data_IF_269610456892
#
_entry.id   IF_269610456892
#
_cell.length_a   1.000
_cell.length_b   1.000
_cell.length_c   1.000
_cell.angle_alpha   90.00
_cell.angle_beta   90.00
_cell.angle_gamma   90.00
#
_symmetry.space_group_name_H-M   'P 1'
#
loop_
_entity.id
_entity.type
_entity.pdbx_description
1 polymer ?
#
# COMPACT_ATOMS: atom_id res chain seq x y z
N UNK A 1 39.40 0.80 35.57
CA UNK A 1 38.84 0.22 34.66
C UNK A 1 37.72 -0.76 35.35
N UNK A 2 36.39 -0.65 34.41
CA UNK A 2 35.26 -1.28 34.72
C UNK A 2 35.72 -2.61 33.85
N UNK A 3 35.58 -3.51 35.00
CA UNK A 3 35.49 -5.13 33.94
C UNK A 3 34.49 -5.36 33.50
N UNK A 4 34.15 -5.51 32.07
CA UNK A 4 32.96 -5.55 31.58
C UNK A 4 32.51 -7.65 31.99
N UNK A 5 31.79 -7.22 32.96
CA UNK A 5 30.89 -8.55 33.08
C UNK A 5 30.40 -9.43 31.72
N UNK A 6 31.48 -9.99 31.44
CA UNK A 6 30.47 -10.92 30.20
C UNK A 6 29.49 -12.18 31.19
N UNK A 7 28.43 -11.89 31.07
CA UNK A 7 26.94 -13.26 31.43
C UNK A 7 26.98 -13.91 30.03
N UNK A 8 27.86 -15.12 30.12
CA UNK A 8 27.51 -16.20 29.20
C UNK A 8 25.66 -16.05 28.90
N UNK A 9 25.48 -15.80 27.76
CA UNK A 9 23.59 -16.07 27.77
C UNK A 9 23.73 -17.60 27.43
N UNK A 10 22.88 -18.38 27.74
CA UNK A 10 22.71 -19.70 27.61
C UNK A 10 22.74 -20.18 26.16
N UNK A 11 23.26 -20.73 25.33
CA UNK A 11 23.27 -21.20 24.13
C UNK A 11 22.29 -21.47 23.50
N UNK A 12 21.30 -22.71 24.63
CA UNK A 12 20.35 -23.15 24.28
C UNK A 12 18.92 -22.17 24.81
N UNK A 13 17.94 -21.21 23.84
CA UNK A 13 16.98 -21.21 23.34
C UNK A 13 16.48 -22.29 23.97
N UNK A 14 15.59 -22.43 25.13
CA UNK A 14 14.63 -23.56 25.73
C UNK A 14 13.82 -24.37 24.36
N UNK A 15 14.90 -25.35 24.12
CA UNK A 15 14.30 -26.36 22.93
C UNK A 15 12.53 -26.64 22.88
N UNK A 16 11.83 -25.98 22.64
CA UNK A 16 10.40 -25.62 22.09
C UNK A 16 10.70 -26.49 20.50
N UNK A 17 9.79 -27.62 20.63
CA UNK A 17 10.44 -28.37 18.92
C UNK A 17 9.31 -27.29 18.23
N UNK A 18 9.51 -27.60 17.13
CA UNK A 18 8.92 -26.35 15.88
C UNK A 18 7.52 -27.27 16.04
N UNK A 19 6.62 -26.73 15.62
CA UNK A 19 5.12 -27.51 15.47
C UNK A 19 5.17 -28.13 13.83
N UNK A 20 4.57 -29.31 13.87
CA UNK A 20 4.82 -29.80 12.46
C UNK A 20 4.14 -28.60 11.37
N UNK A 21 3.69 -28.35 11.30
CA UNK A 21 2.53 -26.75 10.57
C UNK A 21 3.26 -25.42 10.60
N UNK A 22 4.34 -25.63 11.52
CA UNK A 22 5.64 -24.52 11.65
C UNK A 22 6.99 -25.02 10.33
N UNK A 23 7.11 -25.85 10.50
CA UNK A 23 7.93 -26.40 9.41
C UNK A 23 7.95 -26.85 8.48
N UNK A 24 6.58 -27.19 8.09
CA UNK A 24 5.94 -27.10 6.57
C UNK A 24 5.86 -25.21 6.44
N UNK A 25 5.17 -24.43 7.09
CA UNK A 25 5.17 -22.96 6.55
C UNK A 25 6.86 -22.94 5.92
N UNK A 26 8.15 -23.06 6.81
CA UNK A 26 8.94 -23.25 6.57
C UNK A 26 9.66 -23.64 5.29
N UNK A 27 9.30 -24.79 5.48
CA UNK A 27 9.75 -25.69 4.06
C UNK A 27 8.94 -25.21 2.60
N UNK A 28 7.40 -24.60 2.79
CA UNK A 28 7.02 -24.59 1.48
C UNK A 28 7.40 -22.94 1.38
N UNK A 29 7.67 -21.99 2.35
CA UNK A 29 7.13 -20.51 2.06
C UNK A 29 8.76 -19.68 2.32
N UNK A 30 9.72 -20.35 2.98
CA UNK A 30 10.42 -19.24 3.71
C UNK A 30 12.08 -20.60 3.34
N UNK A 31 11.82 -21.50 3.16
CA UNK A 31 13.34 -22.52 3.07
C UNK A 31 14.15 -21.89 1.33
N UNK A 32 14.71 -21.60 1.49
CA UNK A 32 15.59 -20.99 0.32
C UNK A 32 15.62 -22.42 -1.07
N UNK A 33 15.17 -22.45 -1.86
CA UNK A 33 15.61 -23.84 -2.45
C UNK A 33 15.92 -23.31 -4.29
N UNK A 34 16.80 -24.30 -4.66
CA UNK A 34 17.36 -23.91 -6.25
C UNK A 34 16.09 -23.72 -7.24
N UNK A 35 15.86 -23.73 -8.54
CA UNK A 35 15.23 -23.87 -9.75
C UNK A 35 14.45 -25.11 -9.69
N UNK A 36 15.18 -26.39 -9.57
CA UNK A 36 14.93 -27.55 -9.33
C UNK A 36 14.67 -28.37 -7.78
N UNK A 37 14.06 -27.26 -6.56
CA UNK A 37 13.27 -27.65 -5.92
C UNK A 37 14.39 -28.25 -4.50
N UNK A 38 15.91 -28.42 -5.03
CA UNK A 38 17.22 -28.53 -3.67
C UNK A 38 17.14 -28.08 -2.91
N UNK A 39 16.89 -28.18 -1.82
CA UNK A 39 17.12 -27.03 -0.72
C UNK A 39 18.40 -26.76 -0.85
N UNK A 40 18.60 -25.17 -0.74
CA UNK A 40 19.69 -24.54 -0.39
C UNK A 40 20.10 -24.23 1.29
N UNK A 41 19.40 -23.98 1.72
CA UNK A 41 18.80 -24.19 2.94
C UNK A 41 18.37 -25.17 3.78
N UNK A 42 19.30 -26.39 4.41
CA UNK A 42 19.26 -27.35 5.11
C UNK A 42 18.52 -27.09 6.37
N UNK A 43 18.56 -27.07 6.92
CA UNK A 43 17.71 -26.23 8.01
C UNK A 43 17.38 -24.58 8.60
N UNK A 44 16.51 -24.23 9.61
CA UNK A 44 16.12 -22.93 9.60
C UNK A 44 17.48 -22.50 10.50
N UNK A 45 17.97 -22.80 10.58
CA UNK A 45 19.40 -22.31 11.40
C UNK A 45 20.17 -21.95 10.30
N UNK A 46 20.16 -22.53 8.79
CA UNK A 46 20.62 -21.95 7.48
C UNK A 46 20.11 -20.99 7.28
N UNK A 47 18.67 -20.77 6.99
CA UNK A 47 18.03 -19.72 7.12
C UNK A 47 18.63 -18.53 7.81
N UNK A 48 18.19 -18.26 9.13
CA UNK A 48 18.59 -17.28 9.76
C UNK A 48 20.40 -16.75 9.60
N UNK A 49 21.28 -17.72 9.66
CA UNK A 49 22.52 -17.39 8.92
C UNK A 49 22.44 -16.61 8.25
N UNK A 50 21.79 -16.92 6.67
CA UNK A 50 22.15 -16.76 5.65
C UNK A 50 20.96 -15.07 5.62
N UNK A 51 19.80 -14.92 5.93
CA UNK A 51 19.46 -13.57 6.48
C UNK A 51 20.38 -12.39 7.15
N UNK A 52 21.21 -13.35 8.80
CA UNK A 52 21.63 -12.42 9.12
C UNK A 52 22.87 -11.87 8.39
N UNK A 53 23.74 -12.84 8.12
CA UNK A 53 24.92 -12.61 7.18
C UNK A 53 24.56 -10.96 5.90
N UNK A 54 22.93 -11.33 5.13
CA UNK A 54 22.91 -10.12 4.38
C UNK A 54 22.32 -9.06 5.30
N UNK A 55 21.71 -9.30 6.48
CA UNK A 55 21.38 -7.73 6.76
C UNK A 55 23.19 -7.23 7.41
N UNK A 56 23.83 -7.74 7.85
CA UNK A 56 25.19 -7.01 8.03
C UNK A 56 26.09 -6.87 7.11
N UNK A 57 25.88 -6.93 5.80
CA UNK A 57 26.56 -6.65 4.50
C UNK A 57 26.56 -5.00 4.49
N UNK A 58 25.91 -4.66 4.94
CA UNK A 58 25.40 -2.62 5.02
C UNK A 58 26.79 -2.25 5.84
N UNK A 59 27.02 -3.30 6.87
CA UNK A 59 28.64 -2.68 7.50
C UNK A 59 29.69 -2.48 6.87
N UNK A 60 30.60 -1.39 8.02
CA UNK A 60 31.66 -0.83 6.96
C UNK A 60 32.63 -1.78 6.85
N UNK A 61 33.03 -2.31 7.63
CA UNK A 61 34.27 -2.99 7.43
C UNK A 61 33.84 -4.07 7.94
N UNK A 62 35.02 -5.50 6.96
CA UNK A 62 34.55 -7.03 7.38
C UNK A 62 34.98 -7.60 8.62
N UNK A 63 35.16 -6.63 9.82
CA UNK A 63 35.44 -7.26 11.12
C UNK A 63 33.69 -6.66 11.58
N UNK A 64 33.29 -5.75 11.17
CA UNK A 64 32.04 -5.50 11.76
C UNK A 64 30.70 -5.73 11.23
N UNK A 65 30.84 -6.47 9.98
CA UNK A 65 30.37 -7.48 9.46
C UNK A 65 29.80 -8.61 9.98
N UNK A 66 31.17 -9.27 10.17
CA UNK A 66 30.98 -10.53 11.12
C UNK A 66 30.55 -10.12 12.69
N UNK A 67 30.59 -9.44 13.08
CA UNK A 67 30.32 -9.17 14.68
C UNK A 67 28.53 -8.91 14.22
N UNK A 68 28.30 -8.17 13.40
CA UNK A 68 27.08 -8.05 13.39
C UNK A 68 26.29 -9.27 12.96
N UNK A 69 26.87 -10.22 11.85
CA UNK A 69 25.77 -11.28 11.50
C UNK A 69 25.74 -12.27 12.75
N UNK A 70 26.75 -11.90 13.79
CA UNK A 70 26.41 -12.51 14.55
C UNK A 70 25.99 -12.75 15.59
N UNK A 71 25.64 -11.07 15.94
CA UNK A 71 24.43 -10.24 16.49
C UNK A 71 23.19 -11.01 15.88
N UNK A 72 22.83 -10.78 14.64
CA UNK A 72 22.01 -10.83 14.04
C UNK A 72 21.15 -12.26 14.14
N UNK A 73 22.37 -13.21 13.97
CA UNK A 73 22.31 -14.86 13.65
C UNK A 73 21.59 -15.00 15.84
N UNK A 74 22.38 -14.48 16.64
CA UNK A 74 21.93 -14.67 17.79
C UNK A 74 20.01 -14.24 18.18
N UNK A 75 20.22 -12.69 17.65
CA UNK A 75 18.84 -12.31 17.52
C UNK A 75 17.33 -13.56 17.41
N UNK A 76 17.87 -13.46 15.79
CA UNK A 76 16.90 -14.34 14.94
C UNK A 76 16.41 -16.15 16.00
N UNK A 77 17.73 -16.52 16.27
CA UNK A 77 17.35 -17.60 17.08
C UNK A 77 16.36 -17.43 18.59
N UNK A 78 16.85 -16.27 18.74
CA UNK A 78 15.95 -15.80 20.51
C UNK A 78 14.64 -14.55 20.10
N UNK A 79 13.52 -15.11 18.79
CA UNK A 79 12.55 -14.54 18.08
C UNK A 79 12.27 -12.83 17.66
N UNK A 80 13.48 -12.18 17.16
CA UNK A 80 14.02 -11.31 16.59
C UNK A 80 13.40 -11.58 15.16
N UNK A 81 11.95 -12.08 14.69
CA UNK A 81 11.90 -12.82 13.52
C UNK A 81 11.19 -11.77 12.36
N UNK A 82 12.16 -11.11 11.97
CA UNK A 82 11.70 -10.13 10.92
C UNK A 82 10.85 -10.64 9.95
N UNK A 83 10.24 -9.71 8.94
CA UNK A 83 8.82 -9.71 8.02
C UNK A 83 8.74 -10.44 6.96
N UNK A 84 8.04 -11.23 6.67
CA UNK A 84 8.15 -12.64 5.77
C UNK A 84 8.80 -12.72 4.56
N UNK A 85 9.34 -10.87 4.05
CA UNK A 85 9.87 -10.96 2.18
C UNK A 85 11.50 -11.13 2.91
N UNK A 86 11.35 -10.29 4.06
CA UNK A 86 13.41 -10.39 4.80
C UNK A 86 13.76 -11.75 4.84
N UNK A 87 12.92 -12.57 5.08
CA UNK A 87 13.52 -13.92 5.76
C UNK A 87 13.24 -14.84 4.23
N UNK A 88 12.67 -14.28 3.48
CA UNK A 88 12.48 -15.56 1.91
C UNK A 88 13.37 -14.85 1.36
N UNK A 89 13.64 -13.38 1.36
CA UNK A 89 14.69 -12.87 0.03
C UNK A 89 16.05 -12.46 0.72
N UNK A 90 16.35 -11.88 1.67
CA UNK A 90 17.74 -11.47 1.95
C UNK A 90 18.43 -12.44 2.14
N UNK A 91 19.65 -12.07 1.18
CA UNK A 91 20.91 -13.28 0.92
C UNK A 91 20.44 -14.43 -0.24
N UNK A 92 19.34 -14.25 -0.80
CA UNK A 92 18.87 -14.97 -1.69
C UNK A 92 19.19 -15.00 -3.48
N UNK A 93 19.54 -13.57 -3.72
CA UNK A 93 19.83 -12.75 -4.84
C UNK A 93 20.38 -14.01 -6.12
N UNK A 94 21.17 -14.95 -6.06
CA UNK A 94 21.66 -16.19 -6.55
C UNK A 94 20.57 -16.12 -7.52
N UNK A 95 19.43 -17.07 -6.33
CA UNK A 95 18.04 -17.78 -6.95
C UNK A 95 16.88 -16.83 -7.09
N UNK A 96 16.56 -16.13 -6.33
CA UNK A 96 16.14 -14.79 -6.55
C UNK A 96 15.66 -13.23 -6.90
N UNK A 97 16.55 -12.85 -8.05
CA UNK A 97 17.81 -11.76 -8.61
C UNK A 97 17.00 -10.56 -8.60
N UNK A 98 15.25 -10.52 -8.62
CA UNK A 98 14.29 -9.84 -8.77
C UNK A 98 13.63 -9.50 -8.19
N UNK A 99 13.64 -9.47 -6.19
CA UNK A 99 12.74 -9.83 -5.26
C UNK A 99 13.43 -8.70 -4.78
N UNK A 100 12.40 -8.47 -3.58
CA UNK A 100 12.50 -7.13 -2.45
C UNK A 100 12.62 -7.87 -1.42
N UNK A 101 13.18 -7.24 -0.38
CA UNK A 101 13.29 -7.42 1.09
C UNK A 101 11.96 -6.17 1.81
N UNK A 102 11.54 -5.88 1.07
CA UNK A 102 10.18 -5.02 2.02
C UNK A 102 9.04 -5.75 1.32
N UNK A 103 8.07 -5.44 2.46
CA UNK A 103 6.98 -6.16 2.53
C UNK A 103 5.90 -5.71 2.01
N UNK A 104 5.81 -4.09 2.69
CA UNK A 104 4.45 -3.03 2.29
C UNK A 104 5.15 -1.61 1.86
N UNK A 105 4.18 -0.95 1.05
CA UNK A 105 4.95 0.09 -0.03
C UNK A 105 3.44 0.80 -0.35
N UNK A 106 3.54 1.98 -0.61
CA UNK A 106 2.50 2.95 -0.91
C UNK A 106 2.77 3.62 -2.41
N UNK A 107 2.05 3.32 -2.96
CA UNK A 107 1.94 4.17 -4.45
C UNK A 107 2.50 5.87 -4.14
N UNK A 108 2.91 6.50 -4.80
CA UNK A 108 2.79 7.63 -5.05
C UNK A 108 1.56 7.77 -5.17
N UNK A 109 0.77 9.46 -5.41
CA UNK A 109 0.11 10.28 -5.62
C UNK A 109 -0.81 9.86 -7.15
N UNK A 110 -1.80 9.45 -7.08
CA UNK A 110 -2.32 8.85 -8.51
C UNK A 110 -2.96 9.95 -9.28
N UNK A 111 -2.65 11.03 -10.40
CA UNK A 111 -2.80 12.15 -10.89
C UNK A 111 -4.23 11.84 -11.59
N UNK A 112 -5.11 12.74 -11.60
CA UNK A 112 -6.48 12.75 -12.65
C UNK A 112 -6.02 12.59 -14.10
N UNK A 113 -5.09 11.65 -14.99
CA UNK A 113 -4.47 11.49 -16.27
C UNK A 113 -4.45 10.25 -15.96
N UNK A 114 -4.70 10.20 -17.89
CA UNK A 114 -4.93 8.47 -17.91
C UNK A 114 -3.32 8.06 -17.90
N UNK A 115 -1.93 8.88 -18.37
CA UNK A 115 -0.57 9.00 -18.48
C UNK A 115 -0.15 8.11 -17.31
N UNK A 116 -0.42 9.11 -16.09
CA UNK A 116 -0.28 8.66 -14.73
C UNK A 116 -1.09 7.75 -14.19
N UNK A 117 -2.43 7.15 -14.26
CA UNK A 117 -3.05 6.13 -13.94
C UNK A 117 -2.20 4.86 -14.76
N UNK A 118 -2.06 4.52 -15.73
CA UNK A 118 -1.61 3.51 -16.40
C UNK A 118 -0.12 3.58 -15.78
N UNK A 119 0.02 4.45 -15.42
CA UNK A 119 2.05 4.68 -14.79
C UNK A 119 1.94 3.78 -13.40
N UNK A 120 1.11 4.54 -13.10
CA UNK A 120 0.79 3.77 -11.38
C UNK A 120 0.42 2.15 -11.61
N UNK A 121 -0.09 1.92 -12.92
CA UNK A 121 -0.87 0.37 -12.52
C UNK A 121 0.94 -0.38 -13.00
N UNK A 122 1.99 0.02 -13.71
CA UNK A 122 2.87 -0.42 -14.78
C UNK A 122 3.74 -0.56 -12.93
N UNK A 123 4.05 0.57 -12.12
CA UNK A 123 4.27 0.44 -11.15
C UNK A 123 4.01 -0.17 -10.35
N UNK A 124 2.75 -0.44 -9.43
CA UNK A 124 2.07 -1.45 -9.22
C UNK A 124 2.81 -3.10 -9.88
N UNK A 125 2.72 -3.00 -10.95
CA UNK A 125 3.16 -4.54 -11.59
C UNK A 125 4.42 -4.78 -11.17
N UNK A 126 5.12 -4.08 -11.18
CA UNK A 126 6.80 -4.33 -11.21
C UNK A 126 6.92 -4.58 -9.16
N UNK A 127 6.15 -3.58 -8.45
CA UNK A 127 5.83 -4.03 -7.22
C UNK A 127 5.28 -4.97 -6.94
N UNK A 128 4.32 -5.52 -7.21
CA UNK A 128 3.99 -7.23 -6.90
C UNK A 128 4.98 -8.16 -7.81
N UNK A 129 5.24 -8.14 -8.63
CA UNK A 129 6.34 -8.97 -9.24
C UNK A 129 7.16 -8.81 -7.95
N UNK A 130 8.13 -8.16 -7.96
CA UNK A 130 9.30 -7.83 -6.98
C UNK A 130 8.53 -8.61 -5.48
N UNK A 131 7.83 -9.00 -5.16
CA UNK A 131 7.01 -9.63 -3.76
C UNK A 131 5.87 -8.79 -3.19
N UNK A 132 6.28 -7.09 -3.33
CA UNK A 132 5.80 -6.11 -2.36
C UNK A 132 4.38 -6.61 -2.51
N UNK A 133 3.16 -5.79 -0.76
CA UNK A 133 2.08 -5.44 -1.03
C UNK A 133 1.81 -4.32 -0.94
N UNK A 134 1.06 -3.45 -1.82
CA UNK A 134 0.91 -2.08 -2.02
C UNK A 134 -0.19 -1.30 -2.11
N UNK A 135 -0.37 -0.22 -1.48
CA UNK A 135 -1.55 0.39 -0.87
C UNK A 135 -1.76 2.21 -2.21
N UNK A 136 -3.04 2.12 -1.91
CA UNK A 136 -3.35 3.40 -3.20
C UNK A 136 -4.24 4.89 -2.79
N UNK A 137 -4.44 5.63 -2.73
CA UNK A 137 -5.34 6.37 -2.60
C UNK A 137 -5.94 6.49 -4.10
N UNK A 138 -7.12 6.73 -4.40
CA UNK A 138 -7.45 6.73 -5.49
C UNK A 138 -8.64 7.85 -5.74
N UNK A 139 -8.90 8.90 -4.37
CA UNK A 139 -9.79 9.88 -4.66
C UNK A 139 -9.48 11.06 -5.19
N UNK A 140 -7.83 10.87 -5.90
CA UNK A 140 -7.38 11.91 -6.41
C UNK A 140 -8.47 11.92 -7.77
N UNK A 141 -9.37 11.20 -8.73
CA UNK A 141 -9.21 10.35 -9.79
C UNK A 141 -10.78 11.05 -10.14
N UNK A 142 -10.86 11.63 -10.75
CA UNK A 142 -12.36 12.92 -10.66
C UNK A 142 -13.60 11.73 -11.02
N UNK A 143 -14.80 11.89 -10.36
CA UNK A 143 -16.05 11.19 -10.13
C UNK A 143 -16.53 10.49 -11.52
N UNK A 144 -17.49 9.69 -11.30
CA UNK A 144 -17.84 9.01 -12.21
C UNK A 144 -18.96 10.00 -12.97
N UNK A 145 -18.86 10.38 -14.24
CA UNK A 145 -19.50 11.43 -15.51
C UNK A 145 -19.13 12.69 -15.07
N UNK A 146 -17.79 12.80 -14.88
CA UNK A 146 -17.30 14.05 -14.67
C UNK A 146 -16.69 14.04 -16.21
N UNK A 147 -16.93 14.95 -17.00
CA UNK A 147 -16.29 15.53 -18.24
C UNK A 147 -14.92 15.84 -18.15
N UNK A 148 -14.32 15.14 -19.60
CA UNK A 148 -12.80 14.83 -19.54
C UNK A 148 -12.90 16.06 -21.22
N UNK A 149 -12.22 16.75 -21.04
CA UNK A 149 -12.08 18.03 -22.23
C UNK A 149 -11.01 17.55 -22.81
N UNK A 150 -9.76 16.57 -22.80
CA UNK A 150 -9.08 16.16 -23.79
C UNK A 150 -9.82 15.09 -24.73
N UNK A 151 -10.98 14.24 -23.95
CA UNK A 151 -11.49 13.57 -24.86
C UNK A 151 -12.83 13.72 -25.19
N UNK A 152 -13.76 15.16 -24.91
CA UNK A 152 -14.64 15.24 -25.42
C UNK A 152 -15.70 14.06 -24.93
N UNK A 153 -15.79 13.79 -23.70
CA UNK A 153 -16.29 12.52 -23.07
C UNK A 153 -16.22 12.41 -21.63
N UNK A 154 -17.31 11.93 -21.51
CA UNK A 154 -17.39 11.30 -19.69
C UNK A 154 -16.57 10.24 -18.95
N UNK A 155 -15.90 10.29 -17.62
CA UNK A 155 -15.51 9.33 -17.26
C UNK A 155 -16.14 8.31 -16.67
N UNK A 156 -15.78 7.12 -16.67
CA UNK A 156 -16.21 5.70 -16.04
C UNK A 156 -16.04 5.99 -14.15
N UNK A 157 -15.03 7.28 -14.36
CA UNK A 157 -14.63 7.40 -12.56
C UNK A 157 -13.33 6.25 -12.15
N UNK A 158 -13.51 6.36 -10.46
CA UNK A 158 -12.06 6.10 -10.49
C UNK A 158 -12.59 4.29 -9.83
N UNK A 159 -14.00 4.10 -9.53
CA UNK A 159 -13.33 2.32 -9.83
C UNK A 159 -13.49 1.48 -10.80
N UNK A 160 -13.92 2.28 -11.75
CA UNK A 160 -13.44 1.27 -13.20
C UNK A 160 -12.09 1.03 -13.63
N UNK A 161 -11.61 2.27 -13.09
CA UNK A 161 -9.50 2.21 -13.17
C UNK A 161 -9.10 1.33 -11.83
N UNK A 162 -9.69 0.82 -10.71
CA UNK A 162 -9.34 -0.21 -10.14
C UNK A 162 -9.67 -1.26 -10.60
N UNK A 163 -10.72 -1.27 -11.49
CA UNK A 163 -10.35 -2.80 -12.20
C UNK A 163 -9.68 -2.99 -13.04
N UNK A 164 -9.02 -2.10 -13.51
CA UNK A 164 -7.81 -2.45 -14.50
C UNK A 164 -6.52 -2.94 -13.15
N UNK A 165 -6.64 -2.60 -11.62
CA UNK A 165 -5.68 -2.68 -11.28
C UNK A 165 -5.78 -4.38 -10.26
N UNK A 166 -6.87 -4.51 -10.09
CA UNK A 166 -7.57 -6.02 -9.66
C UNK A 166 -7.06 -7.26 -10.79
N UNK A 167 -7.63 -6.66 -11.84
CA UNK A 167 -6.95 -8.02 -13.04
C UNK A 167 -5.48 -7.51 -13.13
N UNK A 168 -4.92 -6.32 -13.22
CA UNK A 168 -3.45 -6.33 -13.02
C UNK A 168 -2.70 -7.60 -11.97
N UNK A 169 -3.28 -7.27 -10.27
CA UNK A 169 -1.91 -7.42 -9.16
C UNK A 169 -3.29 -9.73 -9.47
N UNK A 170 -4.26 -9.93 -9.61
CA UNK A 170 -4.61 -11.23 -10.44
C UNK A 170 -3.53 -11.62 -11.25
N UNK A 171 -3.08 -10.83 -12.44
CA UNK A 171 -2.46 -11.46 -13.21
C UNK A 171 -1.09 -11.48 -12.98
N UNK A 172 -0.67 -10.58 -12.30
CA UNK A 172 0.75 -10.40 -12.12
C UNK A 172 0.80 -11.19 -10.53
N UNK A 173 1.49 -12.96 -10.66
CA UNK A 173 1.59 -13.48 -9.29
C UNK A 173 2.43 -13.02 -8.42
N UNK A 174 2.45 -13.12 -7.48
CA UNK A 174 3.44 -12.09 -6.66
C UNK A 174 4.71 -13.22 -6.56
N UNK A 175 6.26 -12.30 -6.66
CA UNK A 175 6.96 -13.40 -6.51
C UNK A 175 6.60 -15.17 -5.30
N UNK A 176 7.44 -15.91 -5.06
CA UNK A 176 7.43 -16.77 -4.04
C UNK A 176 6.86 -17.60 -4.19
N UNK A 177 5.43 -17.67 -5.36
CA UNK A 177 4.07 -18.35 -5.29
C UNK A 177 3.01 -17.72 -4.24
N UNK A 178 3.31 -16.41 -4.14
CA UNK A 178 2.16 -15.93 -3.07
C UNK A 178 1.29 -14.92 -3.38
N UNK A 179 0.15 -14.93 -3.41
CA UNK A 179 -0.99 -13.74 -4.31
C UNK A 179 -0.49 -12.64 -3.76
N UNK A 180 -1.01 -11.59 -4.66
CA UNK A 180 -0.52 -10.04 -4.63
C UNK A 180 -1.33 -9.70 -3.38
N UNK A 181 -1.22 -8.36 -2.69
CA UNK A 181 -2.20 -8.14 -2.13
C UNK A 181 -2.12 -6.53 -2.27
N UNK A 182 -3.47 -5.78 -2.60
CA UNK A 182 -3.45 -4.21 -2.53
C UNK A 182 -4.36 -4.03 -1.44
N UNK A 183 -4.09 -2.62 -1.27
CA UNK A 183 -5.24 -1.64 -0.19
C UNK A 183 -5.73 -0.58 -1.16
N UNK A 184 -6.96 -0.32 -0.89
CA UNK A 184 -7.28 0.90 -2.05
C UNK A 184 -8.25 1.46 -0.67
N UNK A 185 -7.64 3.18 -0.35
CA UNK A 185 -8.30 3.82 0.15
C UNK A 185 -8.94 4.92 -0.84
N UNK A 186 -10.07 5.73 0.12
CA UNK A 186 -10.96 6.24 -0.36
C UNK A 186 -11.50 7.31 0.93
N UNK A 187 -11.67 8.64 0.25
CA UNK A 187 -11.97 9.48 1.23
C UNK A 187 -13.40 9.80 0.99
N UNK A 188 -13.71 10.31 2.39
CA UNK A 188 -15.19 10.17 2.73
C UNK A 188 -16.17 11.08 2.22
N UNK A 189 -15.40 11.93 1.73
CA UNK A 189 -16.19 13.37 1.31
C UNK A 189 -15.96 13.36 -0.50
N UNK A 190 -15.52 12.14 -1.41
CA UNK A 190 -15.41 11.96 -2.45
C UNK A 190 -16.87 11.35 -3.40
N UNK A 191 -17.40 11.83 -4.41
CA UNK A 191 -18.63 11.93 -5.07
C UNK A 191 -18.73 10.34 -5.00
N UNK A 192 -18.12 9.73 -5.35
CA UNK A 192 -18.25 7.98 -5.78
C UNK A 192 -18.00 7.21 -4.21
N UNK A 193 -18.14 7.40 -3.25
CA UNK A 193 -17.98 6.91 -1.85
C UNK A 193 -18.71 5.89 -1.59
N UNK A 194 -20.00 6.28 -2.14
CA UNK A 194 -21.19 5.24 -1.96
C UNK A 194 -21.10 4.02 -3.08
N UNK A 195 -20.22 4.22 -3.97
CA UNK A 195 -20.63 3.08 -4.99
C UNK A 195 -19.04 2.69 -4.70
N UNK A 196 -17.91 3.23 -3.93
CA UNK A 196 -16.88 2.34 -2.85
C UNK A 196 -17.33 1.79 -2.36
N UNK A 197 -18.36 2.40 -1.07
CA UNK A 197 -19.01 1.46 0.42
C UNK A 197 -19.12 0.05 -0.47
N UNK A 198 -20.14 0.06 -1.52
CA UNK A 198 -20.66 -1.14 -2.15
C UNK A 198 -20.14 -1.61 -2.91
N UNK A 199 -18.82 -1.42 -3.43
CA UNK A 199 -18.46 -2.26 -4.57
C UNK A 199 -18.05 -3.84 -4.36
N UNK A 200 -18.19 -4.18 -2.99
CA UNK A 200 -17.44 -5.53 -3.08
C UNK A 200 -18.93 -6.17 -2.37
N UNK A 201 -20.20 -5.74 -2.33
CA UNK A 201 -21.30 -6.47 -2.86
C UNK A 201 -21.71 -7.25 -3.70
N UNK A 202 -20.72 -7.08 -4.73
CA UNK A 202 -20.75 -7.90 -6.09
C UNK A 202 -19.87 -8.71 -5.93
N UNK A 203 -20.11 -9.96 -6.25
CA UNK A 203 -19.49 -11.15 -5.97
C UNK A 203 -18.47 -11.23 -6.71
N UNK A 204 -17.05 -10.78 -6.46
CA UNK A 204 -16.16 -11.81 -7.46
C UNK A 204 -15.24 -10.16 -7.87
N UNK A 205 -15.44 -8.98 -7.29
CA UNK A 205 -15.15 -8.05 -7.68
C UNK A 205 -14.80 -7.24 -6.56
N UNK A 206 -13.18 -6.75 -7.08
CA UNK A 206 -12.49 -5.51 -6.21
C UNK A 206 -11.28 -6.90 -5.16
N UNK A 207 -11.23 -8.59 -5.73
CA UNK A 207 -10.82 -9.27 -5.05
C UNK A 207 -9.42 -9.02 -4.32
N UNK A 208 -8.60 -8.67 -5.23
CA UNK A 208 -7.43 -8.47 -5.06
C UNK A 208 -7.04 -7.48 -3.89
N UNK A 209 -7.87 -6.27 -3.71
CA UNK A 209 -7.37 -5.36 -2.73
C UNK A 209 -8.37 -5.75 -1.13
N UNK A 210 -7.51 -5.28 -0.36
CA UNK A 210 -8.33 -4.49 0.73
C UNK A 210 -9.31 -3.26 0.58
N UNK A 211 -10.32 -2.56 1.29
CA UNK A 211 -11.01 -1.43 0.75
C UNK A 211 -10.91 -0.91 2.09
N UNK A 212 -10.51 0.77 2.54
CA UNK A 212 -10.93 1.51 3.33
C UNK A 212 -11.45 2.83 2.97
N UNK A 213 -11.71 3.49 3.72
CA UNK A 213 -12.29 4.56 3.88
C UNK A 213 -11.27 5.77 4.50
N UNK A 214 -11.00 6.96 3.99
CA UNK A 214 -10.45 7.83 5.01
C UNK A 214 -10.99 9.18 5.73
N UNK A 215 -11.20 8.32 7.06
CA UNK A 215 -12.26 9.40 7.56
C UNK A 215 -11.33 10.51 8.52
N UNK A 216 -12.29 11.59 8.08
CA UNK A 216 -11.78 12.91 9.12
C UNK A 216 -12.48 13.26 10.22
N UNK A 217 -11.78 14.09 10.73
CA UNK A 217 -12.50 14.41 12.62
C UNK A 217 -13.68 15.21 11.86
N UNK A 218 -13.50 15.73 10.93
CA UNK A 218 -15.07 16.64 10.57
C UNK A 218 -16.10 16.12 10.25
N UNK A 219 -15.94 15.04 9.50
CA UNK A 219 -16.72 13.70 9.29
C UNK A 219 -17.54 13.34 10.68
N UNK A 220 -16.33 12.82 11.54
CA UNK A 220 -17.13 12.06 12.88
C UNK A 220 -17.65 13.01 13.81
N UNK A 221 -17.45 14.36 13.68
CA UNK A 221 -18.26 15.62 14.45
C UNK A 221 -19.20 15.85 13.53
N UNK A 222 -19.66 16.05 12.24
CA UNK A 222 -20.84 15.53 11.48
C UNK A 222 -21.79 14.75 12.15
N UNK A 223 -21.40 13.41 12.12
CA UNK A 223 -21.95 12.01 12.65
C UNK A 223 -22.94 12.60 13.49
N UNK A 224 -21.99 12.78 14.45
CA UNK A 224 -22.03 13.13 16.09
C UNK A 224 -23.31 14.17 16.47
N UNK A 225 -23.00 15.06 15.51
CA UNK A 225 -24.16 16.32 15.64
C UNK A 225 -25.36 15.98 14.44
N UNK A 226 -25.51 14.91 13.39
CA UNK A 226 -26.54 14.71 12.82
C UNK A 226 -26.31 15.73 11.57
N UNK A 227 -25.04 16.48 11.29
CA UNK A 227 -25.02 17.51 9.94
C UNK A 227 -25.23 16.66 8.90
N UNK A 228 -25.57 17.93 7.87
CA UNK A 228 -24.77 17.29 6.62
C UNK A 228 -23.41 17.44 6.23
N UNK A 229 -23.07 16.65 5.23
CA UNK A 229 -21.31 16.09 4.79
C UNK A 229 -21.93 16.72 2.95
N UNK A 230 -21.10 17.32 2.23
CA UNK A 230 -21.01 17.39 1.14
C UNK A 230 -20.08 16.68 0.12
N UNK A 231 -20.18 15.73 -0.52
CA UNK A 231 -19.53 14.69 -1.26
C UNK A 231 -19.15 16.06 -2.58
N UNK A 232 -18.07 16.12 -2.60
CA UNK A 232 -17.55 17.27 -3.57
C UNK A 232 -16.09 16.60 -3.94
N UNK A 233 -15.56 17.62 -5.05
CA UNK A 233 -14.56 17.21 -5.81
C UNK A 233 -14.15 18.33 -6.73
N UNK A 234 -12.49 18.99 -6.78
CA UNK A 234 -12.09 19.71 -7.18
C UNK A 234 -12.49 20.00 -8.46
N UNK A 235 -12.22 21.70 -8.96
CA UNK A 235 -12.44 22.13 -10.03
C UNK A 235 -11.64 22.96 -10.58
N UNK A 236 -11.68 22.88 -12.18
CA UNK A 236 -10.72 23.57 -12.65
C UNK A 236 -11.24 25.16 -13.37
N UNK A 237 -10.67 26.22 -13.40
CA UNK A 237 -11.00 27.46 -13.89
C UNK A 237 -12.02 27.38 -15.24
N UNK A 238 -12.00 26.74 -16.26
CA UNK A 238 -12.68 26.75 -17.12
C UNK A 238 -14.01 25.79 -17.34
N UNK A 239 -13.78 24.90 -15.88
CA UNK A 239 -14.80 24.16 -15.70
C UNK A 239 -15.86 25.23 -14.83
N UNK A 240 -14.92 26.35 -14.18
CA UNK A 240 -16.10 26.78 -13.00
C UNK A 240 -16.92 27.81 -13.83
N UNK A 241 -15.98 28.67 -15.00
CA UNK A 241 -16.61 29.44 -15.85
C UNK A 241 -17.84 28.94 -16.72
N UNK A 242 -17.25 27.55 -17.57
CA UNK A 242 -18.62 26.86 -18.32
C UNK A 242 -19.44 26.17 -17.38
N UNK A 243 -19.53 26.04 -16.36
CA UNK A 243 -20.72 25.37 -15.49
C UNK A 243 -22.06 26.76 -14.80
N UNK A 244 -21.15 27.99 -14.66
CA UNK A 244 -21.62 28.92 -14.07
C UNK A 244 -21.57 29.09 -12.79
N UNK A 245 -20.01 28.06 -11.89
CA UNK A 245 -20.14 27.84 -10.56
C UNK A 245 -19.65 29.42 -10.11
N UNK A 246 -20.36 29.76 -8.90
CA UNK A 246 -20.13 30.89 -8.00
C UNK A 246 -18.87 30.50 -6.70
N UNK A 247 -17.78 30.51 -6.88
CA UNK A 247 -16.93 30.09 -5.89
C UNK A 247 -16.96 30.73 -4.55
N UNK A 248 -17.69 31.95 -4.50
CA UNK A 248 -18.22 32.38 -3.55
C UNK A 248 -19.41 32.14 -2.47
N UNK A 249 -20.01 30.87 -3.54
CA UNK A 249 -21.44 30.15 -2.64
C UNK A 249 -20.81 28.81 -1.93
N UNK A 250 -20.91 28.94 -0.44
CA UNK A 250 -20.81 27.96 0.33
C UNK A 250 -21.49 26.87 -0.58
N UNK A 251 -23.02 26.66 -0.59
CA UNK A 251 -23.38 25.63 -1.28
C UNK A 251 -23.06 25.16 -2.60
N UNK A 252 -22.34 25.43 -2.85
CA UNK A 252 -21.83 25.37 -4.54
C UNK A 252 -20.24 24.81 -4.55
N UNK A 253 -19.36 25.36 -3.96
CA UNK A 253 -18.41 25.42 -3.42
C UNK A 253 -17.61 24.91 -1.81
N UNK A 254 -16.78 23.82 -1.33
CA UNK A 254 -15.70 23.72 -0.25
C UNK A 254 -15.04 24.06 -0.78
N UNK A 255 -13.65 24.75 0.02
CA UNK A 255 -12.28 24.41 -0.03
C UNK A 255 -11.41 23.51 1.12
N UNK A 256 -11.02 22.51 0.17
CA UNK A 256 -10.48 21.35 0.59
C UNK A 256 -8.54 21.13 0.47
N UNK A 257 -8.02 20.67 1.12
CA UNK A 257 -6.65 20.57 0.88
C UNK A 257 -6.60 19.47 -0.41
N UNK A 258 -5.62 19.36 -0.95
CA UNK A 258 -5.36 18.56 -2.00
C UNK A 258 -4.06 18.16 -2.14
N UNK A 259 -3.70 17.00 -2.50
CA UNK A 259 -2.11 16.64 -2.16
C UNK A 259 -1.68 16.81 -3.39
N UNK A 260 -2.09 17.63 -4.80
CA UNK A 260 -1.20 17.81 -5.56
C UNK A 260 -1.48 19.20 -6.27
N UNK A 261 -1.00 19.89 -7.35
CA UNK A 261 -1.13 21.02 -8.30
C UNK A 261 -1.52 20.67 -9.73
N UNK A 262 -3.22 20.78 -10.39
CA UNK A 262 -3.33 20.59 -11.81
C UNK A 262 -4.38 21.28 -12.27
N UNK A 263 -4.08 22.82 -12.27
CA UNK A 263 -4.64 23.79 -12.31
C UNK A 263 -5.82 24.10 -11.51
N UNK A 264 -5.90 23.49 -10.82
CA UNK A 264 -7.22 24.10 -9.81
C UNK A 264 -7.08 25.05 -9.28
N UNK A 265 -8.31 25.78 -9.27
CA UNK A 265 -8.76 26.98 -8.56
C UNK A 265 -8.32 27.01 -6.94
N UNK A 266 -7.19 28.25 -6.18
CA UNK A 266 -7.01 28.08 -4.95
C UNK A 266 -7.55 29.25 -4.35
N UNK A 267 -7.57 29.46 -2.94
CA UNK A 267 -7.55 30.64 -2.21
C UNK A 267 -6.35 30.78 -1.33
N UNK A 268 -5.89 32.09 -0.97
CA UNK A 268 -4.95 32.80 -0.08
C UNK A 268 -4.17 31.76 0.95
N UNK A 269 -5.26 30.75 1.19
CA UNK A 269 -4.61 29.51 1.80
C UNK A 269 -4.19 28.22 1.21
N UNK A 270 -4.30 28.24 0.71
CA UNK A 270 -3.55 27.21 -0.67
C UNK A 270 -4.71 26.06 -0.64
N UNK A 271 -5.78 26.42 -0.28
CA UNK A 271 -7.18 25.05 -0.18
C UNK A 271 -7.63 25.49 -1.90
N UNK A 272 -7.78 24.26 -2.29
CA UNK A 272 -8.61 23.89 -4.14
C UNK A 272 -9.71 24.15 -3.53
N UNK A 273 -10.44 24.66 -4.34
CA UNK A 273 -12.14 24.94 -4.74
C UNK A 273 -12.53 23.43 -5.63
N UNK A 274 -13.11 23.20 -3.84
CA UNK A 274 -14.19 21.64 -4.49
C UNK A 274 -15.58 21.83 -4.93
N UNK A 275 -16.57 21.13 -6.00
CA UNK A 275 -17.84 21.09 -6.15
C UNK A 275 -18.36 20.65 -5.75
N UNK A 276 -19.35 20.90 -5.18
CA UNK A 276 -19.86 20.05 -4.36
C UNK A 276 -21.36 19.08 -5.14
N UNK A 277 -20.96 18.02 -5.66
CA UNK A 277 -21.90 16.99 -6.61
C UNK A 277 -23.56 16.74 -5.99
N UNK A 278 -23.08 16.41 -4.26
CA UNK A 278 -24.08 16.12 -3.66
C UNK A 278 -24.26 16.51 -1.98
N UNK A 279 -24.90 16.75 -1.51
CA UNK A 279 -24.90 17.05 0.19
C UNK A 279 -25.97 15.71 0.49
N UNK A 280 -25.33 15.25 1.97
CA UNK A 280 -26.21 14.23 2.45
C UNK A 280 -25.97 14.03 3.83
N UNK A 281 -27.07 13.84 4.64
CA UNK A 281 -26.87 13.31 5.93
C UNK A 281 -25.23 12.54 6.17
N UNK A 282 -24.85 12.85 7.47
CA UNK A 282 -23.73 12.27 8.01
C UNK A 282 -23.82 11.28 8.57
N UNK A 283 -24.73 10.41 9.25
CA UNK A 283 -25.38 9.58 9.93
C UNK A 283 -26.24 8.53 9.05
N UNK A 284 -26.36 8.61 7.60
CA UNK A 284 -27.28 8.00 6.44
C UNK A 284 -25.90 7.50 6.04
N UNK A 285 -24.42 8.43 5.80
CA UNK A 285 -23.19 7.79 5.42
C UNK A 285 -22.29 7.01 6.01
N UNK A 286 -22.53 7.32 7.47
CA UNK A 286 -22.00 6.21 8.55
C UNK A 286 -22.77 4.66 8.60
#
# INVERSE_FOLDING_TARGET
MKTAHLKAVPSGVADIPLQPASQDIWNTKYRLKTKNGRPVDKTIDDTYRRVARALAETEATPELREEWSEKFFWALRHGAIPAGRITSNAGAQEHKPATSTINCTVSGIIRDSMNDILGKVHEAGLTLKAGCGIGYEFSTLRPKGAYVSGAGAYTSGPLSFMDIYDKMCFTVSSAGGRRGAQMATFDIGHPDVMDFIRAKREDGRLRQFNLSLLITEEFMEAVKGDRKWDLAFPIIAQEAESDGIDLADPEQVVWREWPYDNGYIRNDRGQVACKIYKTIRARRLW
#
